data_IF_154997045663
#
_entry.id   IF_154997045663
#
_cell.length_a   1.000
_cell.length_b   1.000
_cell.length_c   1.000
_cell.angle_alpha   90.00
_cell.angle_beta   90.00
_cell.angle_gamma   90.00
#
_symmetry.space_group_name_H-M   'P 1'
#
loop_
_entity.id
_entity.type
_entity.pdbx_description
1 polymer ?
#
# COMPACT_ATOMS: atom_id res chain seq x y z
N UNK A 1 5.35 2.06 8.72
CA UNK A 1 5.95 1.17 8.85
C UNK A 1 4.41 -0.22 9.67
N UNK A 2 5.36 -1.14 8.61
CA UNK A 2 4.16 -2.32 9.00
C UNK A 2 3.84 -2.83 10.02
N UNK A 3 3.34 -4.13 9.45
CA UNK A 3 3.46 -5.27 10.96
C UNK A 3 4.89 -5.85 10.96
N UNK A 4 5.51 -6.12 9.74
CA UNK A 4 6.98 -6.76 9.57
C UNK A 4 7.98 -5.82 9.79
N UNK A 5 7.93 -4.83 10.49
CA UNK A 5 9.00 -3.62 10.33
C UNK A 5 9.01 -2.75 9.09
N UNK A 6 8.67 -3.22 8.13
CA UNK A 6 8.98 -2.46 6.83
C UNK A 6 8.00 -1.15 6.59
N UNK A 7 9.09 -0.58 5.62
CA UNK A 7 8.60 0.95 5.43
C UNK A 7 8.97 1.06 3.65
N UNK A 8 7.92 1.97 3.03
CA UNK A 8 8.37 2.46 1.58
C UNK A 8 8.91 3.79 2.07
N UNK A 9 9.93 4.26 1.27
CA UNK A 9 10.78 5.49 1.12
C UNK A 9 10.15 6.31 1.09
N UNK A 10 9.92 7.69 1.52
CA UNK A 10 9.40 8.95 0.88
C UNK A 10 9.47 8.93 -0.63
N UNK A 11 10.37 9.22 -1.52
CA UNK A 11 10.42 8.86 -2.93
C UNK A 11 9.65 7.45 -3.05
N UNK A 12 9.78 6.69 -2.37
CA UNK A 12 9.44 5.31 -2.94
C UNK A 12 7.79 5.54 -2.98
N UNK A 13 7.05 6.05 -1.90
CA UNK A 13 5.53 6.63 -2.02
C UNK A 13 5.44 7.49 -3.14
N UNK A 14 6.15 8.42 -3.08
CA UNK A 14 5.78 9.65 -4.35
C UNK A 14 5.91 8.75 -5.70
N UNK A 15 6.74 8.15 -5.90
CA UNK A 15 6.76 7.40 -7.29
C UNK A 15 5.43 5.96 -7.35
N UNK A 16 4.80 5.17 -6.31
CA UNK A 16 4.05 4.95 -5.71
C UNK A 16 2.54 5.47 -6.18
N UNK A 17 2.24 6.78 -5.78
CA UNK A 17 1.21 7.80 -5.53
C UNK A 17 0.82 7.81 -7.33
N UNK A 18 1.99 8.13 -8.28
CA UNK A 18 2.30 8.15 -9.60
C UNK A 18 1.49 6.96 -10.62
N UNK A 19 1.96 5.76 -10.18
CA UNK A 19 1.82 4.60 -10.57
C UNK A 19 0.65 3.98 -10.44
N UNK A 20 0.16 4.49 -9.08
CA UNK A 20 -1.19 4.20 -8.78
C UNK A 20 -2.56 4.64 -9.30
N UNK A 21 -2.39 5.53 -9.64
CA UNK A 21 -3.59 5.90 -10.46
C UNK A 21 -3.83 5.47 -12.02
N UNK A 22 -4.73 4.91 -12.10
CA UNK A 22 -5.22 4.14 -13.04
C UNK A 22 -5.19 2.79 -12.84
N UNK A 23 -4.60 2.22 -11.81
CA UNK A 23 -4.54 0.64 -11.71
C UNK A 23 -6.34 0.38 -10.73
N UNK A 24 -6.34 -1.11 -10.85
CA UNK A 24 -7.54 -1.56 -10.31
C UNK A 24 -7.39 -1.90 -9.18
N UNK A 25 -8.66 -1.91 -8.15
CA UNK A 25 -8.84 -2.97 -7.25
C UNK A 25 -8.80 -4.39 -7.46
N UNK A 26 -8.44 -5.70 -6.93
CA UNK A 26 -8.78 -6.89 -7.52
C UNK A 26 -8.99 -7.67 -6.06
N UNK A 27 -9.45 -8.99 -5.83
CA UNK A 27 -9.44 -10.01 -4.30
C UNK A 27 -8.05 -10.57 -4.87
N UNK A 28 -7.47 -10.84 -3.76
CA UNK A 28 -6.50 -11.82 -3.30
C UNK A 28 -5.01 -11.47 -4.40
N UNK A 29 -4.65 -10.36 -4.89
CA UNK A 29 -4.01 -10.09 -5.76
C UNK A 29 -4.10 -10.19 -7.09
N UNK A 30 -5.35 -10.84 -7.94
CA UNK A 30 -5.64 -11.79 -8.77
C UNK A 30 -5.29 -10.71 -9.79
N UNK A 31 -4.82 -11.81 -10.97
CA UNK A 31 -4.19 -11.17 -12.10
C UNK A 31 -5.24 -11.24 -13.62
N UNK A 32 -6.89 -12.02 -12.89
CA UNK A 32 -8.05 -11.98 -13.85
C UNK A 32 -8.55 -11.17 -13.83
N UNK A 33 -9.04 -10.25 -15.28
CA UNK A 33 -9.69 -9.14 -15.51
C UNK A 33 -11.11 -8.99 -15.09
N UNK A 34 -11.47 -10.16 -14.97
CA UNK A 34 -12.94 -10.36 -14.43
C UNK A 34 -13.09 -9.97 -12.46
N UNK A 35 -11.71 -9.91 -11.85
CA UNK A 35 -11.88 -9.74 -10.48
C UNK A 35 -11.55 -8.31 -10.51
N UNK A 36 -11.72 -7.55 -11.36
CA UNK A 36 -11.47 -6.40 -11.28
C UNK A 36 -13.11 -5.77 -10.70
N UNK A 37 -12.80 -4.97 -9.85
CA UNK A 37 -14.12 -3.84 -8.97
C UNK A 37 -13.90 -2.69 -8.93
N UNK A 38 -12.58 -2.22 -8.87
CA UNK A 38 -12.28 -0.74 -8.88
C UNK A 38 -11.21 -0.03 -9.75
N UNK A 39 -11.33 1.41 -9.79
CA UNK A 39 -9.90 1.77 -10.08
C UNK A 39 -9.68 3.03 -9.31
N UNK A 40 -8.53 2.98 -9.01
CA UNK A 40 -7.89 4.30 -8.74
C UNK A 40 -7.80 5.95 -9.68
N UNK A 41 -8.41 5.99 -9.60
CA UNK A 41 -8.18 7.90 -10.16
C UNK A 41 -7.35 9.07 -9.62
N UNK A 42 -6.99 8.96 -8.25
CA UNK A 42 -6.15 10.19 -7.58
C UNK A 42 -5.29 9.09 -6.27
N UNK A 43 -4.25 9.96 -6.63
CA UNK A 43 -3.05 9.36 -5.26
C UNK A 43 -2.66 10.43 -5.12
N UNK A 44 -2.21 10.47 -3.57
CA UNK A 44 -0.76 11.28 -2.99
C UNK A 44 -0.13 10.85 -1.58
N UNK A 45 0.72 11.95 -1.61
CA UNK A 45 1.30 11.64 -0.41
C UNK A 45 1.25 12.28 0.66
N UNK A 46 0.63 11.93 1.93
CA UNK A 46 -0.04 12.83 2.85
C UNK A 46 0.82 12.36 4.31
N UNK A 47 2.06 13.53 4.66
CA UNK A 47 2.28 13.69 6.05
C UNK A 47 1.96 13.79 7.09
N UNK A 48 1.22 13.60 8.25
CA UNK A 48 0.64 14.23 9.30
C UNK A 48 1.51 14.04 10.38
N UNK A 49 2.06 15.46 10.77
CA UNK A 49 3.19 15.88 11.61
C UNK A 49 2.39 15.58 13.34
N UNK A 50 0.89 15.42 13.52
CA UNK A 50 0.70 15.46 15.02
C UNK A 50 0.58 13.98 14.95
N UNK A 51 1.19 12.60 14.07
CA UNK A 51 1.25 11.29 14.66
C UNK A 51 1.89 11.17 14.34
N UNK A 52 3.09 10.23 15.17
CA UNK A 52 4.58 10.13 15.00
C UNK A 52 4.50 8.64 14.85
N UNK A 53 5.55 7.82 14.04
CA UNK A 53 5.52 6.20 13.67
C UNK A 53 6.39 5.81 15.16
N UNK A 54 6.58 4.61 15.13
CA UNK A 54 7.32 3.86 15.87
C UNK A 54 8.89 4.08 16.37
N UNK A 55 9.16 4.55 14.93
CA UNK A 55 10.54 4.87 14.84
C UNK A 55 10.73 6.18 15.36
N UNK A 56 10.00 7.37 15.42
CA UNK A 56 9.80 8.50 16.21
C UNK A 56 9.82 9.55 14.96
N UNK A 57 9.65 9.22 13.61
CA UNK A 57 9.02 10.20 12.38
C UNK A 57 7.49 10.25 12.12
N UNK A 58 7.68 11.74 11.57
CA UNK A 58 6.42 11.89 11.16
C UNK A 58 5.40 10.70 10.31
N UNK A 59 3.99 10.31 11.09
CA UNK A 59 3.49 9.22 10.07
C UNK A 59 2.93 9.78 8.54
N UNK A 60 3.81 9.22 7.17
CA UNK A 60 3.59 9.49 6.29
C UNK A 60 2.77 8.43 5.62
N UNK A 61 1.73 8.23 4.95
CA UNK A 61 1.09 7.51 4.22
C UNK A 61 0.64 7.51 2.41
N UNK A 62 0.83 6.69 1.81
CA UNK A 62 0.09 6.88 0.85
C UNK A 62 -1.60 7.31 0.46
N UNK A 63 -2.19 7.98 0.36
CA UNK A 63 -3.61 8.06 0.24
C UNK A 63 -3.87 7.99 -1.13
N UNK A 64 -5.24 7.33 -1.49
CA UNK A 64 -5.94 7.21 -2.77
C UNK A 64 -7.31 7.07 -2.90
N UNK A 65 -7.88 7.69 -3.80
CA UNK A 65 -9.12 7.47 -3.77
C UNK A 65 -9.50 6.54 -5.63
N UNK A 66 -10.51 6.01 -5.17
CA UNK A 66 -10.74 4.60 -6.19
C UNK A 66 -12.31 4.93 -6.10
N UNK A 67 -12.95 4.38 -7.35
CA UNK A 67 -14.59 4.52 -7.69
C UNK A 67 -14.68 3.08 -7.95
N UNK A 68 -15.81 2.39 -7.60
CA UNK A 68 -15.90 1.21 -7.97
C UNK A 68 -17.54 1.27 -8.25
N UNK A 69 -18.38 1.13 -9.84
CA UNK A 69 -19.45 1.13 -10.10
C UNK A 69 -20.61 0.25 -9.38
N UNK A 70 -21.78 0.98 -9.14
CA UNK A 70 -22.65 0.17 -8.62
C UNK A 70 -23.46 -1.02 -9.24
N UNK A 71 -22.53 -2.02 -10.05
CA UNK A 71 -23.06 -2.84 -11.12
C UNK A 71 -23.90 -4.13 -9.96
N UNK A 72 -24.50 -5.06 -10.39
CA UNK A 72 -25.30 -6.01 -9.71
C UNK A 72 -24.24 -7.22 -9.09
N UNK A 73 -22.84 -7.14 -10.23
CA UNK A 73 -21.68 -7.76 -9.33
C UNK A 73 -20.80 -7.41 -8.54
N UNK A 74 -20.76 -5.91 -8.16
CA UNK A 74 -19.95 -4.88 -7.08
C UNK A 74 -21.17 -4.83 -5.83
N UNK A 75 -22.34 -5.24 -5.69
CA UNK A 75 -23.34 -5.09 -5.10
C UNK A 75 -23.23 -5.35 -3.60
N UNK A 76 -23.12 -6.53 -3.33
CA UNK A 76 -22.49 -7.35 -2.78
C UNK A 76 -21.20 -6.76 -1.45
N UNK A 77 -19.95 -6.52 -2.51
CA UNK A 77 -18.97 -6.02 -2.05
C UNK A 77 -18.84 -4.74 -1.66
N UNK A 78 -19.74 -3.77 -2.45
CA UNK A 78 -20.14 -2.36 -2.13
C UNK A 78 -20.97 -2.42 -0.34
N UNK A 79 -21.42 -3.45 0.20
CA UNK A 79 -22.44 -3.25 1.09
C UNK A 79 -21.32 -4.13 2.36
N UNK A 80 -20.92 -5.13 2.16
CA UNK A 80 -19.22 -5.32 3.31
C UNK A 80 -18.54 -3.78 3.30
N UNK A 81 -18.12 -3.07 2.44
CA UNK A 81 -17.22 -1.98 2.88
C UNK A 81 -18.06 -0.87 3.60
N UNK A 82 -19.10 -0.61 3.01
CA UNK A 82 -20.55 0.36 3.62
C UNK A 82 -20.72 0.10 5.29
N UNK A 83 -20.62 -0.82 5.57
CA UNK A 83 -21.12 -1.93 6.76
C UNK A 83 -19.71 -1.88 7.92
N UNK A 84 -18.53 -2.04 7.29
CA UNK A 84 -16.77 -2.27 7.88
C UNK A 84 -16.72 -3.74 7.76
N UNK A 85 -17.29 -4.53 7.19
CA UNK A 85 -17.07 -5.77 7.17
C UNK A 85 -15.53 -6.21 6.35
N UNK A 86 -15.35 -5.29 5.17
CA UNK A 86 -14.43 -5.32 4.35
C UNK A 86 -13.74 -3.80 4.11
N UNK A 87 -12.69 -3.75 5.25
CA UNK A 87 -11.91 -2.10 5.05
C UNK A 87 -10.49 -2.55 4.85
N UNK A 88 -9.81 -3.71 5.32
CA UNK A 88 -8.41 -4.02 5.10
C UNK A 88 -8.42 -3.95 3.45
N UNK A 89 -6.82 -3.10 3.43
CA UNK A 89 -6.24 -3.41 1.57
C UNK A 89 -5.14 -3.82 1.86
N UNK A 90 -4.13 -4.50 0.59
CA UNK A 90 -3.36 -4.75 0.83
C UNK A 90 -2.51 -5.00 -0.93
N UNK A 91 -1.18 -3.99 -0.85
CA UNK A 91 -0.64 -3.74 -2.24
C UNK A 91 0.16 -4.49 -2.63
N UNK A 92 0.13 -4.74 -4.06
CA UNK A 92 0.90 -5.88 -4.60
C UNK A 92 2.17 -4.87 -5.90
N UNK A 93 2.94 -4.38 -5.53
CA UNK A 93 4.66 -4.22 -6.16
C UNK A 93 5.71 -5.08 -6.39
N UNK A 94 6.55 -4.55 -7.00
CA UNK A 94 7.49 -4.70 -7.34
C UNK A 94 8.66 -3.72 -6.65
N UNK A 95 9.55 -3.63 -5.78
CA UNK A 95 10.69 -3.36 -5.42
C UNK A 95 12.01 -3.98 -5.66
N UNK A 96 12.82 -2.11 -6.35
CA UNK A 96 14.01 -2.25 -6.83
C UNK A 96 15.02 -2.58 -5.63
N UNK A 97 14.85 -2.41 -4.25
CA UNK A 97 15.99 -2.30 -3.17
C UNK A 97 14.86 -2.65 -1.85
N UNK A 98 15.91 -3.89 -1.18
CA UNK A 98 14.87 -3.46 0.52
C UNK A 98 15.78 -3.79 1.29
N UNK A 99 16.36 -2.20 1.80
CA UNK A 99 17.31 -1.88 2.51
C UNK A 99 17.28 -1.71 3.83
N UNK A 100 18.12 -2.72 4.86
CA UNK A 100 18.01 -2.76 6.12
C UNK A 100 18.56 -1.62 6.52
N UNK A 101 17.87 -0.79 7.68
CA UNK A 101 18.17 0.66 8.20
C UNK A 101 19.67 0.84 9.04
N UNK A 102 19.80 -0.60 9.94
CA UNK A 102 21.00 -0.84 10.65
C UNK A 102 22.18 -0.58 9.77
N UNK A 103 22.39 -1.60 9.09
CA UNK A 103 23.40 -1.86 8.39
C UNK A 103 23.64 -1.31 6.85
N UNK A 104 22.26 -1.19 6.53
CA UNK A 104 22.33 -0.68 5.07
C UNK A 104 22.20 -1.82 3.87
N UNK A 105 22.36 -3.12 4.38
CA UNK A 105 22.74 -3.94 3.15
C UNK A 105 21.57 -4.01 2.48
N UNK A 106 21.46 -4.35 1.58
CA UNK A 106 20.06 -4.56 0.30
C UNK A 106 20.29 -6.33 0.90
N UNK A 107 18.74 -6.74 1.28
CA UNK A 107 18.01 -7.77 1.35
C UNK A 107 18.07 -8.36 -0.03
N UNK A 108 17.48 -8.48 -0.92
CA UNK A 108 17.53 -9.14 -2.54
C UNK A 108 19.24 -9.46 -2.50
N UNK A 109 20.09 -8.77 -1.92
CA UNK A 109 21.26 -9.70 -2.84
C UNK A 109 21.57 -10.79 -1.19
N UNK A 110 21.93 -9.86 0.04
CA UNK A 110 22.09 -10.63 1.33
C UNK A 110 21.71 -10.41 2.64
N UNK A 111 21.22 -11.09 3.22
CA UNK A 111 20.35 -11.06 4.29
C UNK A 111 21.07 -10.25 5.65
N UNK A 112 21.42 -9.56 6.15
CA UNK A 112 21.82 -9.23 7.58
C UNK A 112 20.91 -10.20 8.75
N UNK A 113 21.60 -10.15 10.04
CA UNK A 113 20.53 -10.90 11.03
C UNK A 113 19.87 -9.56 11.81
N UNK A 114 20.00 -8.72 11.52
CA UNK A 114 19.17 -7.52 12.25
C UNK A 114 17.73 -7.88 11.81
N UNK A 115 16.68 -7.96 12.56
CA UNK A 115 14.95 -8.14 12.69
C UNK A 115 14.31 -7.05 12.47
N UNK A 116 15.11 -5.42 13.11
CA UNK A 116 14.48 -4.11 12.63
C UNK A 116 14.63 -3.90 10.95
N UNK A 117 13.95 -3.36 9.99
CA UNK A 117 13.86 -3.31 9.33
C UNK A 117 13.24 -1.78 9.30
N UNK A 118 13.25 -0.68 8.81
CA UNK A 118 12.75 0.79 8.88
C UNK A 118 12.97 1.26 7.45
#
# INVERSE_FOLDING_TARGET
>A
IDRDWERFSIPALEKLADLFVGKTGVFDHSMKGKDQTARIYSAWVQQNTGRMTQAGEPYTALKARAYMPRTQKNRDLIEEIETGIKKEVSVGCAVGKVICSVCGVDWKKERCNNFIIA
#
